data_IF_681925340839
#
_entry.id   IF_681925340839
#
_cell.length_a   1.000
_cell.length_b   1.000
_cell.length_c   1.000
_cell.angle_alpha   90.00
_cell.angle_beta   90.00
_cell.angle_gamma   90.00
#
_symmetry.space_group_name_H-M   'P 1'
#
loop_
_entity.id
_entity.type
_entity.pdbx_description
1 polymer ?
2 non-polymer ?
3 non-polymer ?
4 non-polymer ?
5 water ?
#
# COMPACT_ATOMS: atom_id res chain seq x y z
N UNK A 1 -2.63 -0.57 16.38
CA UNK A 1 -1.51 -1.07 15.53
C UNK A 1 -1.75 -2.49 15.05
N UNK A 2 -1.20 -2.78 13.88
CA UNK A 2 -1.30 -4.07 13.27
C UNK A 2 0.08 -4.69 13.14
N UNK A 3 0.11 -6.02 13.08
CA UNK A 3 1.33 -6.77 13.07
C UNK A 3 1.32 -7.90 12.08
N UNK A 4 2.53 -8.24 11.63
CA UNK A 4 2.72 -9.40 10.77
C UNK A 4 4.09 -10.05 10.93
N UNK A 5 4.06 -11.37 11.09
CA UNK A 5 5.22 -12.19 11.23
C UNK A 5 5.42 -13.07 10.04
N UNK A 6 6.54 -12.87 9.36
CA UNK A 6 6.88 -13.73 8.25
C UNK A 6 7.22 -15.16 8.71
N UNK A 7 7.66 -15.30 9.95
CA UNK A 7 8.01 -16.62 10.48
C UNK A 7 6.77 -17.38 10.72
N UNK A 8 6.58 -18.45 9.97
CA UNK A 8 5.34 -19.19 10.03
C UNK A 8 4.23 -18.67 9.15
N UNK A 9 4.52 -17.69 8.30
CA UNK A 9 3.43 -17.05 7.58
C UNK A 9 2.93 -18.01 6.53
N UNK A 10 1.65 -17.95 6.25
CA UNK A 10 1.05 -18.74 5.21
C UNK A 10 0.00 -17.84 4.56
N UNK A 11 -0.59 -18.28 3.44
CA UNK A 11 -1.64 -17.40 2.83
C UNK A 11 -2.76 -16.97 3.78
N UNK A 12 -3.15 -17.88 4.67
CA UNK A 12 -4.18 -17.57 5.61
C UNK A 12 -3.77 -16.48 6.58
N UNK A 13 -2.58 -16.55 7.15
CA UNK A 13 -2.18 -15.54 8.15
C UNK A 13 -1.88 -14.18 7.48
N UNK A 14 -1.28 -14.20 6.30
CA UNK A 14 -1.15 -12.94 5.54
C UNK A 14 -2.53 -12.32 5.25
N UNK A 15 -3.49 -13.17 4.81
CA UNK A 15 -4.88 -12.76 4.60
C UNK A 15 -5.48 -12.06 5.82
N UNK A 16 -5.20 -12.62 7.00
CA UNK A 16 -5.66 -12.05 8.26
C UNK A 16 -4.96 -10.75 8.54
N UNK A 17 -3.63 -10.69 8.35
CA UNK A 17 -2.92 -9.44 8.48
C UNK A 17 -3.53 -8.36 7.57
N UNK A 18 -3.82 -8.68 6.33
CA UNK A 18 -4.37 -7.63 5.37
C UNK A 18 -5.75 -7.24 5.80
N UNK A 19 -6.52 -8.21 6.28
CA UNK A 19 -7.81 -7.87 6.89
C UNK A 19 -7.65 -6.95 8.10
N UNK A 20 -6.67 -7.18 8.96
CA UNK A 20 -6.46 -6.26 10.11
C UNK A 20 -6.01 -4.89 9.62
N UNK A 21 -5.17 -4.88 8.58
CA UNK A 21 -4.70 -3.60 8.07
C UNK A 21 -5.91 -2.76 7.56
N UNK A 22 -6.78 -3.40 6.80
CA UNK A 22 -7.95 -2.72 6.31
C UNK A 22 -8.82 -2.26 7.49
N UNK A 23 -9.04 -3.12 8.45
CA UNK A 23 -9.92 -2.76 9.58
C UNK A 23 -9.32 -1.76 10.54
N UNK A 24 -8.03 -1.48 10.43
CA UNK A 24 -7.42 -0.41 11.22
C UNK A 24 -7.68 0.97 10.65
N UNK A 25 -8.13 1.05 9.40
CA UNK A 25 -8.29 2.36 8.77
C UNK A 25 -9.68 2.89 9.05
N UNK A 26 -9.80 4.08 9.61
CA UNK A 26 -11.14 4.55 9.98
C UNK A 26 -11.91 5.10 8.79
N UNK A 27 -13.23 5.02 8.93
CA UNK A 27 -14.17 5.55 7.93
C UNK A 27 -15.49 5.88 8.67
N UNK A 28 -16.19 6.90 8.20
CA UNK A 28 -17.52 7.19 8.75
C UNK A 28 -18.59 6.62 7.83
N UNK A 29 -18.31 6.54 6.52
CA UNK A 29 -19.27 5.93 5.61
C UNK A 29 -18.71 4.92 4.57
N UNK A 30 -19.64 4.22 3.94
CA UNK A 30 -19.33 3.32 2.83
C UNK A 30 -20.00 3.86 1.61
N UNK A 31 -19.39 3.60 0.45
CA UNK A 31 -19.92 3.98 -0.83
C UNK A 31 -19.94 2.70 -1.64
N UNK A 32 -21.13 2.27 -2.03
CA UNK A 32 -21.33 0.97 -2.65
C UNK A 32 -20.64 -0.14 -1.87
N UNK A 33 -20.83 -0.04 -0.58
CA UNK A 33 -20.40 -1.02 0.37
C UNK A 33 -18.88 -1.07 0.54
N UNK A 34 -18.18 -0.05 0.03
CA UNK A 34 -16.69 0.05 0.19
C UNK A 34 -16.37 1.18 1.14
N UNK A 35 -15.56 0.91 2.21
CA UNK A 35 -15.12 1.95 3.14
C UNK A 35 -14.52 3.15 2.43
N UNK A 36 -14.94 4.34 2.86
CA UNK A 36 -14.54 5.58 2.25
C UNK A 36 -13.61 6.16 3.28
N UNK A 37 -12.36 6.29 2.88
CA UNK A 37 -11.35 6.84 3.79
C UNK A 37 -11.62 8.29 4.07
N UNK A 38 -11.18 8.72 5.26
CA UNK A 38 -11.56 10.03 5.77
C UNK A 38 -10.86 11.09 5.00
N UNK A 39 -11.50 12.25 4.80
CA UNK A 39 -10.84 13.29 4.06
C UNK A 39 -9.63 13.83 4.83
N UNK A 40 -9.69 13.75 6.18
CA UNK A 40 -8.73 14.41 7.01
C UNK A 40 -8.72 13.80 8.38
N UNK A 41 -7.52 13.63 8.94
CA UNK A 41 -7.31 13.30 10.37
C UNK A 41 -6.17 14.17 10.92
N UNK A 42 -6.43 14.80 12.05
CA UNK A 42 -5.49 15.74 12.65
C UNK A 42 -4.65 15.06 13.73
N UNK A 43 -3.38 15.46 13.72
CA UNK A 43 -2.44 15.09 14.73
C UNK A 43 -1.94 13.71 14.46
N UNK A 44 -1.70 12.99 15.55
CA UNK A 44 -1.01 11.70 15.54
C UNK A 44 -1.94 10.56 15.11
N UNK A 45 -3.24 10.78 15.28
CA UNK A 45 -4.24 9.82 14.85
C UNK A 45 -4.23 9.55 13.36
N UNK A 46 -3.62 10.41 12.59
CA UNK A 46 -3.48 10.21 11.16
C UNK A 46 -2.61 9.01 10.78
N UNK A 47 -1.81 8.52 11.74
CA UNK A 47 -0.78 7.49 11.46
C UNK A 47 -1.02 6.12 12.16
N UNK A 48 -1.12 5.07 11.35
CA UNK A 48 -1.13 3.69 11.81
C UNK A 48 0.29 3.12 11.83
N UNK A 49 0.62 2.34 12.85
CA UNK A 49 1.92 1.70 12.96
C UNK A 49 1.80 0.21 12.66
N UNK A 50 2.51 -0.24 11.62
CA UNK A 50 2.51 -1.65 11.25
C UNK A 50 3.84 -2.20 11.71
N UNK A 51 3.77 -3.23 12.52
CA UNK A 51 4.99 -3.89 12.99
C UNK A 51 5.23 -5.09 12.15
N UNK A 52 6.35 -5.12 11.44
CA UNK A 52 6.63 -6.25 10.55
C UNK A 52 7.83 -6.94 11.06
N UNK A 53 7.76 -8.26 11.07
CA UNK A 53 8.88 -9.08 11.54
C UNK A 53 9.35 -10.01 10.46
N UNK A 54 10.66 -10.06 10.23
CA UNK A 54 11.24 -10.99 9.20
C UNK A 54 11.28 -12.45 9.72
N UNK A 55 11.73 -13.41 8.92
CA UNK A 55 11.78 -14.85 9.33
C UNK A 55 12.55 -15.01 10.67
N UNK A 56 13.56 -14.18 10.84
CA UNK A 56 14.47 -14.28 12.00
C UNK A 56 13.96 -13.50 13.17
N UNK A 57 12.84 -12.83 13.01
CA UNK A 57 12.25 -12.08 14.12
C UNK A 57 12.66 -10.62 14.27
N UNK A 58 13.53 -10.11 13.41
CA UNK A 58 13.88 -8.71 13.45
C UNK A 58 12.69 -7.92 12.92
N UNK A 59 12.57 -6.70 13.40
CA UNK A 59 11.38 -5.95 13.13
C UNK A 59 11.66 -4.56 12.59
N UNK A 60 10.75 -4.10 11.74
CA UNK A 60 10.59 -2.68 11.52
C UNK A 60 9.15 -2.30 11.86
N UNK A 61 8.95 -1.02 12.15
CA UNK A 61 7.67 -0.44 12.28
C UNK A 61 7.44 0.58 11.19
N UNK A 62 6.34 0.37 10.46
CA UNK A 62 6.02 1.27 9.34
C UNK A 62 4.87 2.17 9.68
N UNK A 63 5.04 3.46 9.37
CA UNK A 63 3.99 4.48 9.57
C UNK A 63 3.24 4.69 8.32
N UNK A 64 1.93 4.57 8.44
CA UNK A 64 1.05 4.61 7.31
C UNK A 64 -0.02 5.68 7.58
N UNK A 65 -0.25 6.51 6.58
CA UNK A 65 -1.25 7.57 6.67
C UNK A 65 -2.61 6.95 6.44
N UNK A 66 -3.51 7.12 7.41
CA UNK A 66 -4.75 6.35 7.39
C UNK A 66 -5.76 6.92 6.43
N UNK A 67 -5.46 8.08 5.89
CA UNK A 67 -6.37 8.69 4.93
C UNK A 67 -6.11 8.30 3.50
N UNK A 68 -4.96 7.69 3.22
CA UNK A 68 -4.63 7.36 1.83
C UNK A 68 -3.80 6.09 1.65
N UNK A 69 -3.41 5.52 2.79
CA UNK A 69 -2.67 4.25 2.92
C UNK A 69 -1.25 4.45 2.36
N UNK A 70 -0.76 5.69 2.42
CA UNK A 70 0.61 5.99 2.01
C UNK A 70 1.57 5.67 3.14
N UNK A 71 2.66 5.00 2.82
CA UNK A 71 3.76 4.80 3.76
C UNK A 71 4.52 6.12 3.80
N UNK A 72 4.69 6.68 5.00
CA UNK A 72 5.40 7.90 5.24
C UNK A 72 6.88 7.64 5.60
N UNK A 73 7.14 6.55 6.32
CA UNK A 73 8.42 6.32 6.89
C UNK A 73 8.41 5.06 7.72
N UNK A 74 9.50 4.78 8.42
CA UNK A 74 9.59 3.53 9.18
C UNK A 74 10.73 3.67 10.21
N UNK A 75 10.78 2.76 11.18
CA UNK A 75 11.74 2.77 12.26
C UNK A 75 12.43 1.44 12.25
N UNK A 76 13.77 1.44 12.21
CA UNK A 76 14.57 0.22 12.26
C UNK A 76 15.61 0.43 13.36
N UNK A 77 15.57 -0.44 14.39
CA UNK A 77 16.25 -0.25 15.72
C UNK A 77 15.97 1.12 16.38
N UNK A 78 16.93 2.02 16.30
CA UNK A 78 16.76 3.35 16.86
C UNK A 78 16.83 4.42 15.77
N UNK A 79 16.71 4.03 14.50
CA UNK A 79 16.81 5.01 13.43
C UNK A 79 15.51 5.09 12.66
N UNK A 80 15.05 6.31 12.44
CA UNK A 80 13.81 6.54 11.69
C UNK A 80 14.17 7.00 10.28
N UNK A 81 13.33 6.67 9.30
CA UNK A 81 13.57 6.95 7.90
C UNK A 81 12.26 7.49 7.31
N UNK A 82 12.28 8.58 6.58
CA UNK A 82 11.08 9.15 6.03
C UNK A 82 11.32 9.56 4.63
N UNK A 83 10.28 9.52 3.81
CA UNK A 83 10.47 9.96 2.40
C UNK A 83 10.76 11.43 2.33
N UNK A 84 11.31 11.88 1.20
CA UNK A 84 11.65 13.27 1.02
C UNK A 84 10.45 13.96 0.37
N UNK A 85 9.48 14.25 1.22
CA UNK A 85 8.22 14.84 0.79
C UNK A 85 7.51 15.47 2.04
N UNK A 86 6.75 16.58 1.81
CA UNK A 86 6.14 17.35 2.94
C UNK A 86 5.25 16.50 3.86
N UNK A 87 4.48 15.61 3.26
CA UNK A 87 3.59 14.77 4.04
C UNK A 87 4.33 13.94 5.08
N UNK A 88 5.50 13.44 4.65
CA UNK A 88 6.30 12.56 5.48
C UNK A 88 6.98 13.39 6.51
N UNK A 89 7.43 14.57 6.09
CA UNK A 89 8.07 15.50 7.01
C UNK A 89 7.11 15.78 8.16
N UNK A 90 5.85 16.02 7.83
CA UNK A 90 4.84 16.26 8.84
C UNK A 90 4.68 15.08 9.75
N UNK A 91 4.64 13.90 9.13
CA UNK A 91 4.41 12.71 9.90
C UNK A 91 5.54 12.56 10.90
N UNK A 92 6.71 13.06 10.59
CA UNK A 92 7.89 12.87 11.47
C UNK A 92 7.76 13.70 12.78
N UNK A 93 6.78 14.61 12.79
CA UNK A 93 6.45 15.33 14.01
C UNK A 93 5.70 14.53 15.05
N UNK A 94 5.10 13.43 14.60
CA UNK A 94 4.16 12.67 15.39
C UNK A 94 4.59 11.26 15.63
N UNK A 95 5.43 10.67 14.77
CA UNK A 95 5.84 9.27 14.94
C UNK A 95 7.32 9.05 15.05
N UNK A 96 7.64 8.04 15.87
CA UNK A 96 9.00 7.56 16.11
C UNK A 96 9.83 8.62 16.80
N UNK A 97 9.19 9.31 17.71
CA UNK A 97 9.74 10.49 18.32
C UNK A 97 11.02 10.10 19.06
N UNK A 98 11.00 8.89 19.61
CA UNK A 98 12.08 8.34 20.36
C UNK A 98 13.28 7.83 19.57
N UNK A 99 13.24 7.83 18.24
CA UNK A 99 14.43 7.42 17.46
C UNK A 99 15.60 8.29 17.84
N UNK A 100 16.77 7.67 17.93
CA UNK A 100 18.01 8.38 18.19
C UNK A 100 18.41 9.27 17.04
N UNK A 101 18.09 8.92 15.79
CA UNK A 101 18.24 9.83 14.64
C UNK A 101 17.25 9.57 13.53
N UNK A 102 17.10 10.56 12.67
CA UNK A 102 16.13 10.57 11.65
C UNK A 102 16.83 10.78 10.34
N UNK A 103 16.68 9.82 9.41
CA UNK A 103 17.22 9.99 8.07
C UNK A 103 16.12 10.27 7.02
N UNK A 104 16.30 11.30 6.21
CA UNK A 104 15.40 11.54 5.11
C UNK A 104 15.95 10.83 3.91
N UNK A 105 15.17 9.94 3.35
CA UNK A 105 15.58 9.24 2.15
C UNK A 105 15.76 10.22 0.99
N UNK A 106 16.65 9.89 0.03
CA UNK A 106 16.88 10.79 -1.08
C UNK A 106 15.94 10.62 -2.24
N UNK A 107 14.64 10.48 -1.94
CA UNK A 107 13.58 10.39 -2.93
C UNK A 107 12.26 10.45 -2.17
N UNK A 108 11.23 10.87 -2.89
CA UNK A 108 9.87 10.82 -2.39
C UNK A 108 9.38 9.38 -2.53
N UNK A 109 8.22 9.11 -1.96
CA UNK A 109 7.65 7.76 -2.03
C UNK A 109 6.77 7.36 -3.20
N UNK A 110 6.70 8.14 -4.26
CA UNK A 110 5.86 7.68 -5.37
C UNK A 110 6.57 6.76 -6.30
N UNK A 111 5.78 5.97 -6.96
CA UNK A 111 6.34 4.87 -7.66
C UNK A 111 7.36 5.36 -8.69
N UNK A 112 7.08 6.47 -9.33
CA UNK A 112 8.03 6.92 -10.39
C UNK A 112 9.39 7.20 -9.79
N UNK A 113 9.44 7.88 -8.65
CA UNK A 113 10.74 8.24 -8.08
C UNK A 113 11.43 7.04 -7.48
N UNK A 114 10.65 6.11 -6.96
CA UNK A 114 11.23 4.92 -6.37
C UNK A 114 11.82 4.06 -7.44
N UNK A 115 11.16 3.98 -8.61
CA UNK A 115 11.66 3.10 -9.64
C UNK A 115 12.99 3.65 -10.18
N UNK A 116 13.04 4.94 -10.31
CA UNK A 116 14.31 5.58 -10.69
C UNK A 116 15.43 5.26 -9.73
N UNK A 117 15.18 5.50 -8.46
CA UNK A 117 16.18 5.25 -7.45
C UNK A 117 16.63 3.84 -7.38
N UNK A 118 15.69 2.91 -7.52
CA UNK A 118 15.98 1.51 -7.50
C UNK A 118 16.65 1.04 -8.76
N UNK A 119 16.38 1.71 -9.85
CA UNK A 119 17.07 1.44 -11.13
C UNK A 119 16.32 0.43 -11.98
N UNK A 120 15.01 0.28 -11.72
CA UNK A 120 14.20 -0.67 -12.46
C UNK A 120 12.74 -0.48 -12.14
N UNK A 121 11.87 -0.73 -13.11
CA UNK A 121 10.47 -0.52 -12.80
C UNK A 121 9.86 -1.73 -12.07
N UNK A 122 8.64 -1.53 -11.57
CA UNK A 122 7.94 -2.52 -10.78
C UNK A 122 7.75 -3.78 -11.49
N UNK A 123 7.52 -3.65 -12.79
CA UNK A 123 7.34 -4.81 -13.66
C UNK A 123 8.41 -5.87 -13.55
N UNK A 124 9.60 -5.50 -13.10
CA UNK A 124 10.76 -6.37 -13.06
C UNK A 124 11.23 -6.71 -11.67
N UNK A 125 10.53 -6.23 -10.65
CA UNK A 125 10.87 -6.55 -9.31
C UNK A 125 9.91 -7.60 -8.76
N UNK A 126 10.42 -8.79 -8.45
CA UNK A 126 9.52 -9.83 -7.92
C UNK A 126 8.95 -9.46 -6.56
N UNK A 127 7.69 -9.79 -6.32
CA UNK A 127 7.07 -9.53 -5.05
C UNK A 127 6.56 -10.86 -4.53
N UNK A 128 6.18 -10.85 -3.26
CA UNK A 128 5.71 -12.06 -2.61
C UNK A 128 6.11 -11.96 -1.18
N UNK A 129 5.82 -13.01 -0.42
CA UNK A 129 6.15 -12.93 1.01
C UNK A 129 7.66 -13.07 1.23
N UNK A 130 8.35 -13.91 0.43
CA UNK A 130 9.78 -13.96 0.62
C UNK A 130 10.44 -12.63 0.25
N UNK A 131 9.89 -11.94 -0.75
CA UNK A 131 10.38 -10.59 -1.12
C UNK A 131 10.14 -9.65 0.03
N UNK A 132 9.03 -9.84 0.74
CA UNK A 132 8.79 -8.96 1.85
C UNK A 132 9.78 -9.24 3.01
N UNK A 133 10.05 -10.52 3.32
CA UNK A 133 11.15 -10.82 4.25
C UNK A 133 12.50 -10.14 3.89
N UNK A 134 12.92 -10.26 2.65
CA UNK A 134 14.09 -9.53 2.14
C UNK A 134 13.96 -8.06 2.33
N UNK A 135 12.78 -7.51 2.06
CA UNK A 135 12.63 -6.05 2.13
C UNK A 135 12.83 -5.57 3.56
N UNK A 136 12.25 -6.27 4.52
CA UNK A 136 12.35 -5.88 5.92
C UNK A 136 13.83 -5.98 6.32
N UNK A 137 14.49 -7.04 5.87
CA UNK A 137 15.91 -7.22 6.15
C UNK A 137 16.78 -6.08 5.58
N UNK A 138 16.50 -5.66 4.36
CA UNK A 138 17.15 -4.55 3.71
C UNK A 138 16.93 -3.28 4.51
N UNK A 139 15.73 -3.03 4.98
CA UNK A 139 15.37 -1.72 5.58
C UNK A 139 16.01 -1.61 6.97
N UNK A 140 16.39 -2.73 7.52
CA UNK A 140 17.07 -2.73 8.82
C UNK A 140 18.42 -2.01 8.80
N UNK A 141 19.14 -2.06 7.71
CA UNK A 141 20.37 -1.27 7.65
C UNK A 141 20.39 -0.37 6.42
N UNK A 142 20.59 0.91 6.67
CA UNK A 142 20.43 1.90 5.64
C UNK A 142 21.24 1.55 4.39
N UNK A 143 20.57 1.46 3.26
CA UNK A 143 21.27 1.46 1.98
C UNK A 143 20.24 2.12 1.01
N UNK A 144 20.42 3.38 0.56
CA UNK A 144 19.33 4.04 -0.14
C UNK A 144 18.89 3.42 -1.46
N UNK A 145 19.83 2.97 -2.28
CA UNK A 145 19.45 2.23 -3.53
C UNK A 145 18.70 0.96 -3.27
N UNK A 146 19.22 0.12 -2.38
CA UNK A 146 18.53 -1.10 -2.05
C UNK A 146 17.16 -0.84 -1.38
N UNK A 147 17.08 0.16 -0.50
CA UNK A 147 15.84 0.51 0.16
C UNK A 147 14.73 0.89 -0.83
N UNK A 148 15.05 1.60 -1.92
CA UNK A 148 14.06 1.95 -2.89
C UNK A 148 13.33 0.73 -3.43
N UNK A 149 14.10 -0.32 -3.72
CA UNK A 149 13.54 -1.56 -4.20
C UNK A 149 12.77 -2.23 -3.05
N UNK A 150 13.34 -2.24 -1.85
CA UNK A 150 12.60 -2.82 -0.74
C UNK A 150 11.25 -2.10 -0.52
N UNK A 151 11.21 -0.79 -0.70
CA UNK A 151 10.06 -0.01 -0.43
C UNK A 151 9.00 -0.30 -1.48
N UNK A 152 9.39 -0.54 -2.72
CA UNK A 152 8.44 -0.95 -3.77
C UNK A 152 7.78 -2.29 -3.46
N UNK A 153 8.53 -3.19 -2.86
CA UNK A 153 7.98 -4.45 -2.43
C UNK A 153 7.07 -4.20 -1.24
N UNK A 154 7.51 -3.39 -0.32
CA UNK A 154 6.72 -3.22 0.91
C UNK A 154 5.38 -2.61 0.61
N UNK A 155 5.44 -1.57 -0.17
CA UNK A 155 4.23 -0.90 -0.60
C UNK A 155 3.22 -1.82 -1.22
N UNK A 156 3.63 -2.67 -2.14
CA UNK A 156 2.76 -3.41 -2.89
C UNK A 156 2.22 -4.61 -2.08
N UNK A 157 3.01 -5.12 -1.16
CA UNK A 157 2.59 -6.24 -0.33
C UNK A 157 1.75 -5.84 0.88
N UNK A 158 1.73 -4.57 1.23
CA UNK A 158 0.97 -4.13 2.34
C UNK A 158 -0.18 -3.22 1.83
N UNK A 159 0.13 -1.98 1.51
CA UNK A 159 -0.89 -1.00 1.08
C UNK A 159 -1.66 -1.40 -0.10
N UNK A 160 -1.01 -1.86 -1.16
CA UNK A 160 -1.78 -2.22 -2.39
C UNK A 160 -2.67 -3.44 -2.21
N UNK A 161 -2.22 -4.38 -1.34
CA UNK A 161 -3.02 -5.57 -0.98
C UNK A 161 -4.24 -5.18 -0.16
N UNK A 162 -4.08 -4.21 0.73
CA UNK A 162 -5.18 -3.75 1.54
C UNK A 162 -6.23 -3.11 0.58
N UNK A 163 -5.74 -2.37 -0.42
CA UNK A 163 -6.63 -1.68 -1.33
C UNK A 163 -7.39 -2.57 -2.21
N UNK A 164 -6.77 -3.64 -2.69
CA UNK A 164 -7.38 -4.52 -3.69
C UNK A 164 -7.26 -5.99 -3.31
N UNK A 165 -8.41 -6.67 -3.24
CA UNK A 165 -8.45 -8.12 -3.00
C UNK A 165 -7.70 -8.89 -4.06
N UNK A 166 -7.71 -8.43 -5.32
CA UNK A 166 -6.99 -9.12 -6.37
C UNK A 166 -5.47 -9.12 -6.06
N UNK A 167 -4.95 -8.01 -5.52
CA UNK A 167 -3.54 -7.95 -5.19
C UNK A 167 -3.20 -8.75 -3.92
N UNK A 168 -4.01 -8.68 -2.87
CA UNK A 168 -3.92 -9.63 -1.78
C UNK A 168 -3.80 -11.09 -2.23
N UNK A 169 -4.62 -11.53 -3.20
CA UNK A 169 -4.57 -12.86 -3.71
C UNK A 169 -3.36 -13.14 -4.52
N UNK A 170 -2.88 -12.15 -5.28
CA UNK A 170 -1.62 -12.30 -5.98
C UNK A 170 -0.48 -12.59 -4.99
N UNK A 171 -0.43 -11.87 -3.89
CA UNK A 171 0.59 -12.09 -2.93
C UNK A 171 0.44 -13.47 -2.25
N UNK A 172 -0.79 -13.86 -1.99
CA UNK A 172 -1.04 -15.23 -1.45
C UNK A 172 -0.54 -16.33 -2.35
N UNK A 173 -0.68 -16.13 -3.64
CA UNK A 173 -0.08 -17.02 -4.63
C UNK A 173 1.46 -17.02 -4.56
N UNK A 174 2.05 -15.95 -4.05
CA UNK A 174 3.47 -15.83 -3.95
C UNK A 174 3.96 -15.98 -2.51
N UNK A 175 3.28 -16.78 -1.72
CA UNK A 175 3.65 -16.96 -0.32
C UNK A 175 5.00 -17.59 -0.10
N UNK A 176 5.43 -18.47 -1.02
CA UNK A 176 6.62 -19.28 -0.91
C UNK A 176 7.48 -19.19 -2.17
N UNK A 177 7.09 -18.33 -3.12
CA UNK A 177 7.86 -18.10 -4.34
C UNK A 177 7.50 -16.72 -4.87
N UNK A 178 8.48 -15.80 -4.90
CA UNK A 178 8.30 -14.49 -5.52
C UNK A 178 8.05 -14.58 -6.99
N UNK A 179 7.31 -13.60 -7.52
CA UNK A 179 7.13 -13.46 -8.97
C UNK A 179 6.75 -12.03 -9.26
N UNK A 180 7.18 -11.54 -10.43
CA UNK A 180 6.97 -10.16 -10.79
C UNK A 180 5.46 -9.96 -10.80
N UNK A 181 4.98 -8.74 -10.51
CA UNK A 181 3.54 -8.49 -10.51
C UNK A 181 2.92 -8.63 -11.90
N UNK A 182 1.69 -9.12 -11.93
CA UNK A 182 0.94 -9.23 -13.17
C UNK A 182 0.64 -7.81 -13.68
N UNK A 183 0.36 -7.70 -14.95
CA UNK A 183 0.00 -6.40 -15.51
C UNK A 183 -1.23 -5.80 -14.83
N UNK A 184 -2.16 -6.68 -14.49
CA UNK A 184 -3.40 -6.28 -13.90
C UNK A 184 -3.06 -5.62 -12.62
N UNK A 185 -2.10 -6.19 -11.91
CA UNK A 185 -1.72 -5.64 -10.59
C UNK A 185 -1.19 -4.22 -10.73
N UNK A 186 -0.35 -4.02 -11.73
CA UNK A 186 0.22 -2.70 -11.95
C UNK A 186 -0.86 -1.69 -12.30
N UNK A 187 -1.75 -2.11 -13.17
CA UNK A 187 -2.90 -1.31 -13.64
C UNK A 187 -3.80 -0.81 -12.48
N UNK A 188 -4.14 -1.72 -11.57
CA UNK A 188 -4.92 -1.34 -10.41
C UNK A 188 -4.23 -0.43 -9.49
N UNK A 189 -2.95 -0.70 -9.25
CA UNK A 189 -2.15 0.21 -8.43
C UNK A 189 -2.22 1.65 -9.02
N UNK A 190 -2.05 1.72 -10.34
CA UNK A 190 -2.05 2.99 -11.03
C UNK A 190 -3.44 3.64 -11.05
N UNK A 191 -4.50 2.87 -10.88
CA UNK A 191 -5.88 3.38 -11.09
C UNK A 191 -6.62 3.63 -9.82
N UNK A 192 -5.98 3.32 -8.71
CA UNK A 192 -6.66 3.44 -7.46
C UNK A 192 -7.31 4.79 -7.28
N UNK A 193 -6.56 5.83 -7.49
CA UNK A 193 -7.07 7.15 -7.23
C UNK A 193 -8.28 7.41 -8.15
N UNK A 194 -8.10 7.07 -9.41
CA UNK A 194 -9.13 7.29 -10.42
C UNK A 194 -10.38 6.46 -10.16
N UNK A 195 -10.17 5.19 -9.84
CA UNK A 195 -11.29 4.35 -9.44
C UNK A 195 -12.01 4.89 -8.27
N UNK A 196 -11.29 5.27 -7.22
CA UNK A 196 -11.91 5.84 -6.06
C UNK A 196 -12.80 7.05 -6.41
N UNK A 197 -12.29 7.89 -7.30
CA UNK A 197 -12.98 9.14 -7.60
C UNK A 197 -14.25 8.79 -8.32
N UNK A 198 -14.16 8.01 -9.37
CA UNK A 198 -15.34 7.61 -10.15
C UNK A 198 -16.42 6.82 -9.37
N UNK A 199 -16.03 5.98 -8.44
CA UNK A 199 -16.98 5.28 -7.60
C UNK A 199 -17.75 6.29 -6.74
N UNK A 200 -17.03 7.27 -6.18
CA UNK A 200 -17.68 8.33 -5.46
C UNK A 200 -18.64 9.19 -6.30
N UNK A 201 -18.26 9.48 -7.53
CA UNK A 201 -19.05 10.29 -8.44
C UNK A 201 -20.27 9.51 -8.95
N UNK A 202 -20.11 8.21 -9.15
CA UNK A 202 -21.23 7.35 -9.50
C UNK A 202 -22.43 7.40 -8.53
N UNK A 203 -22.18 7.79 -7.27
CA UNK A 203 -23.20 7.95 -6.23
C UNK A 203 -23.84 9.33 -6.42
N UNK A 204 -24.90 9.36 -7.22
CA UNK A 204 -25.41 10.60 -7.83
C UNK A 204 -25.42 10.54 -9.35
N UNK A 205 -24.97 9.41 -9.91
CA UNK A 205 -25.05 9.18 -11.32
C UNK A 205 -25.49 7.76 -11.61
N UNK A 206 -26.34 7.23 -10.71
CA UNK A 206 -26.98 5.91 -10.82
C UNK A 206 -25.95 4.77 -10.97
N UNK A 207 -24.81 4.89 -10.28
CA UNK A 207 -23.75 3.87 -10.38
C UNK A 207 -22.91 3.91 -11.65
N UNK A 208 -23.07 4.95 -12.46
CA UNK A 208 -22.38 5.04 -13.73
C UNK A 208 -21.18 5.96 -13.50
N UNK A 209 -20.02 5.61 -14.05
CA UNK A 209 -18.83 6.44 -13.91
C UNK A 209 -18.98 7.66 -14.83
N UNK A 210 -18.59 8.82 -14.34
CA UNK A 210 -18.55 10.04 -15.18
C UNK A 210 -17.58 9.81 -16.33
N UNK A 211 -16.38 9.31 -16.02
CA UNK A 211 -15.42 8.95 -17.05
C UNK A 211 -14.96 7.52 -16.79
N UNK A 212 -14.93 6.69 -17.82
CA UNK A 212 -14.55 5.30 -17.62
C UNK A 212 -13.08 5.17 -17.25
N UNK A 213 -12.77 4.14 -16.46
CA UNK A 213 -11.42 3.83 -16.06
C UNK A 213 -10.97 2.66 -16.91
N UNK A 214 -9.90 2.82 -17.68
CA UNK A 214 -9.32 1.71 -18.43
C UNK A 214 -8.33 0.90 -17.55
N UNK A 215 -8.49 -0.43 -17.54
CA UNK A 215 -7.60 -1.34 -16.79
C UNK A 215 -7.11 -2.46 -17.64
N UNK A 216 -6.18 -3.23 -17.05
CA UNK A 216 -5.74 -4.49 -17.63
C UNK A 216 -6.33 -5.62 -16.76
N UNK A 217 -6.92 -6.62 -17.39
CA UNK A 217 -7.59 -7.68 -16.64
C UNK A 217 -6.66 -8.88 -16.33
N UNK A 218 -7.21 -9.82 -15.54
CA UNK A 218 -6.53 -11.03 -15.08
C UNK A 218 -5.88 -11.71 -16.26
N UNK A 219 -6.55 -11.67 -17.41
CA UNK A 219 -6.02 -12.28 -18.67
C UNK A 219 -4.95 -11.50 -19.43
N UNK A 220 -4.68 -10.25 -19.07
CA UNK A 220 -3.70 -9.43 -19.79
C UNK A 220 -4.35 -8.49 -20.82
N UNK A 221 -5.68 -8.48 -20.85
CA UNK A 221 -6.48 -7.63 -21.78
C UNK A 221 -6.96 -6.26 -21.24
N UNK A 222 -6.90 -5.26 -22.11
CA UNK A 222 -7.44 -3.96 -21.81
C UNK A 222 -8.97 -4.10 -21.67
N UNK A 223 -9.48 -3.48 -20.62
CA UNK A 223 -10.89 -3.50 -20.33
C UNK A 223 -11.27 -2.15 -19.83
N UNK A 224 -12.50 -1.81 -20.09
CA UNK A 224 -12.96 -0.52 -19.80
C UNK A 224 -14.03 -0.66 -18.69
N UNK A 225 -13.87 0.06 -17.60
CA UNK A 225 -14.78 0.01 -16.44
C UNK A 225 -15.73 1.22 -16.40
N UNK A 226 -17.02 0.96 -16.45
CA UNK A 226 -17.98 2.05 -16.71
C UNK A 226 -18.99 2.26 -15.62
N UNK A 227 -19.17 1.29 -14.75
CA UNK A 227 -20.15 1.42 -13.68
C UNK A 227 -19.87 0.45 -12.55
N UNK A 228 -20.59 0.63 -11.45
CA UNK A 228 -20.36 -0.07 -10.21
C UNK A 228 -20.79 -1.52 -10.18
N UNK A 229 -21.39 -2.01 -11.26
CA UNK A 229 -21.66 -3.44 -11.44
C UNK A 229 -20.42 -4.19 -11.82
N UNK A 230 -19.36 -3.52 -12.25
CA UNK A 230 -18.14 -4.24 -12.59
C UNK A 230 -17.56 -4.98 -11.33
N UNK A 231 -16.95 -6.12 -11.60
CA UNK A 231 -16.28 -6.93 -10.58
C UNK A 231 -15.20 -6.18 -9.81
N UNK A 232 -14.52 -5.26 -10.50
CA UNK A 232 -13.55 -4.41 -9.84
C UNK A 232 -14.16 -3.68 -8.68
N UNK A 233 -15.42 -3.21 -8.83
CA UNK A 233 -16.13 -2.50 -7.76
C UNK A 233 -16.82 -3.43 -6.77
N UNK A 234 -17.45 -4.47 -7.27
CA UNK A 234 -18.25 -5.37 -6.40
C UNK A 234 -17.37 -6.30 -5.56
N UNK A 235 -16.21 -6.67 -6.11
CA UNK A 235 -15.41 -7.77 -5.54
C UNK A 235 -14.01 -7.30 -5.13
N UNK A 236 -13.38 -6.50 -5.96
CA UNK A 236 -11.97 -6.21 -5.83
C UNK A 236 -11.60 -5.06 -4.88
N UNK A 237 -11.90 -3.83 -5.27
CA UNK A 237 -11.46 -2.71 -4.49
C UNK A 237 -12.04 -2.73 -3.07
N UNK A 238 -11.23 -2.39 -2.06
CA UNK A 238 -11.64 -2.53 -0.65
C UNK A 238 -11.64 -1.26 0.15
N UNK A 239 -11.03 -0.17 -0.39
CA UNK A 239 -10.90 1.08 0.26
C UNK A 239 -10.92 2.15 -0.81
N UNK A 240 -11.56 3.26 -0.49
CA UNK A 240 -11.64 4.39 -1.40
C UNK A 240 -10.94 5.62 -0.89
N UNK A 241 -10.10 6.16 -1.77
CA UNK A 241 -9.49 7.47 -1.57
C UNK A 241 -10.57 8.51 -1.71
N UNK A 242 -10.74 9.30 -0.64
CA UNK A 242 -11.72 10.38 -0.58
C UNK A 242 -11.45 11.42 -1.67
N UNK A 243 -12.47 11.82 -2.42
CA UNK A 243 -12.24 12.74 -3.52
C UNK A 243 -11.72 14.04 -2.93
N UNK A 244 -11.95 14.26 -1.65
CA UNK A 244 -11.38 15.47 -1.00
C UNK A 244 -9.83 15.51 -1.07
N UNK A 245 -9.19 14.40 -1.42
CA UNK A 245 -7.74 14.35 -1.69
C UNK A 245 -7.37 13.99 -3.13
N UNK A 246 -8.34 14.04 -4.05
CA UNK A 246 -8.09 13.85 -5.46
C UNK A 246 -8.25 15.22 -6.20
#
# INVERSE_FOLDING_TARGET
DVSFRLSGADPSSYGMFIKDLRNALPHTEKVYNIPLLLPSVSGAGRYLLMHLFNYDGNTITVAVDVTNVYIMGYLALTTSYFFNEPAADLASQYVFRSARRKITLPYSGNYERLQIAAGKPREKIPIGLPALDTAISTLLHYDSTAAAGALLVLIQTTAEAARFKYIEQQIQERAYRDEVPSSATISLENSWSGLSKQIQLAQGNNGVFRTPTVLVDSKGNRVQITNVTSNVVTSNIQLLLNTKNI
#
